data_IF_289047518647
#
_entry.id   IF_289047518647
#
_cell.length_a   1.000
_cell.length_b   1.000
_cell.length_c   1.000
_cell.angle_alpha   90.00
_cell.angle_beta   90.00
_cell.angle_gamma   90.00
#
_symmetry.space_group_name_H-M   'P 1'
#
loop_
_entity.id
_entity.type
_entity.pdbx_description
1 polymer ?
#
# COMPACT_ATOMS: atom_id res chain seq x y z
N UNK A 1 -38.98 41.33 38.58
CA UNK A 1 -37.46 41.37 37.55
C UNK A 1 -36.73 41.86 38.59
N UNK A 2 -35.62 41.07 38.77
CA UNK A 2 -34.36 41.76 39.26
C UNK A 2 -34.42 41.28 41.09
N UNK A 3 -34.68 40.43 41.24
CA UNK A 3 -33.56 39.89 43.05
C UNK A 3 -32.56 39.83 42.96
N UNK A 4 -31.65 40.15 42.47
CA UNK A 4 -30.74 40.60 42.54
C UNK A 4 -30.10 40.89 43.37
N UNK A 5 -29.48 40.65 44.93
CA UNK A 5 -28.88 41.74 45.62
C UNK A 5 -27.32 41.47 45.89
N UNK A 6 -26.96 42.53 45.51
CA UNK A 6 -25.32 42.24 45.15
C UNK A 6 -24.55 42.55 47.01
N UNK A 7 -25.52 43.07 47.58
CA UNK A 7 -24.62 43.17 49.31
C UNK A 7 -24.51 41.66 49.99
N UNK A 8 -25.30 41.07 49.49
CA UNK A 8 -25.15 39.80 50.05
C UNK A 8 -23.94 38.93 49.56
N UNK A 9 -23.38 39.31 48.35
CA UNK A 9 -22.31 38.61 47.35
C UNK A 9 -21.06 39.33 47.60
N UNK A 10 -21.07 40.49 48.36
CA UNK A 10 -20.03 40.93 48.79
C UNK A 10 -19.56 40.75 50.26
N UNK A 11 -20.74 40.36 51.45
CA UNK A 11 -20.69 40.39 52.73
C UNK A 11 -19.80 38.94 52.66
N UNK A 12 -19.63 38.03 51.84
CA UNK A 12 -19.21 36.53 52.26
C UNK A 12 -19.73 35.41 52.54
N UNK A 13 -20.97 35.45 53.03
CA UNK A 13 -22.13 34.58 52.94
C UNK A 13 -22.51 33.34 52.10
N UNK A 14 -21.37 33.26 51.52
CA UNK A 14 -20.87 31.62 51.03
C UNK A 14 -21.02 30.80 52.62
N UNK A 15 -21.92 30.41 53.19
CA UNK A 15 -21.36 29.51 53.84
C UNK A 15 -21.63 28.22 53.03
N UNK A 16 -20.23 27.52 53.64
CA UNK A 16 -19.72 26.04 53.27
C UNK A 16 -20.89 25.57 53.69
N UNK A 17 -21.67 25.37 52.45
CA UNK A 17 -22.73 24.05 52.28
C UNK A 17 -21.71 23.03 51.72
N UNK A 18 -22.11 21.90 52.21
CA UNK A 18 -20.99 20.59 52.05
C UNK A 18 -21.31 20.16 50.48
N UNK A 19 -22.21 20.40 50.17
CA UNK A 19 -22.50 20.25 48.89
C UNK A 19 -21.52 20.96 47.59
N UNK A 20 -21.02 22.32 47.95
CA UNK A 20 -20.16 22.99 47.33
C UNK A 20 -18.70 22.69 47.26
N UNK A 21 -18.32 21.98 48.78
CA UNK A 21 -17.11 21.43 48.68
C UNK A 21 -17.44 19.84 48.22
N UNK A 22 -18.52 19.62 48.16
CA UNK A 22 -18.28 18.12 47.04
C UNK A 22 -18.43 18.66 46.02
N UNK A 23 -19.33 19.30 44.78
CA UNK A 23 -18.84 19.97 43.62
C UNK A 23 -17.33 20.39 43.40
N UNK A 24 -16.39 20.88 44.01
CA UNK A 24 -15.56 21.30 44.19
C UNK A 24 -14.16 20.30 43.98
N UNK A 25 -14.23 19.34 44.84
CA UNK A 25 -13.74 17.97 44.58
C UNK A 25 -13.87 17.34 43.82
N UNK A 26 -15.24 17.00 43.22
CA UNK A 26 -15.76 16.19 41.66
C UNK A 26 -15.13 16.79 40.84
N UNK A 27 -15.09 17.85 40.40
CA UNK A 27 -14.54 19.06 39.87
C UNK A 27 -12.78 18.47 39.30
N UNK A 28 -12.46 18.61 40.14
CA UNK A 28 -10.60 18.44 40.63
C UNK A 28 -10.40 17.12 40.23
N UNK A 29 -11.11 15.87 40.15
CA UNK A 29 -10.62 14.69 40.21
C UNK A 29 -11.28 14.33 38.43
N UNK A 30 -12.21 14.78 38.11
CA UNK A 30 -12.69 14.95 36.70
C UNK A 30 -11.58 15.93 35.84
N UNK A 31 -10.89 17.01 36.22
CA UNK A 31 -10.17 17.45 35.56
C UNK A 31 -8.55 16.33 35.80
N UNK A 32 -7.96 15.99 36.75
CA UNK A 32 -7.41 15.33 36.91
C UNK A 32 -7.26 13.76 35.54
N UNK A 33 -8.53 13.33 35.99
CA UNK A 33 -8.92 12.37 34.80
C UNK A 33 -8.49 12.41 33.77
N UNK A 34 -9.02 13.50 33.18
CA UNK A 34 -9.18 14.10 31.88
C UNK A 34 -7.67 13.84 31.78
N UNK A 35 -6.62 14.74 32.35
CA UNK A 35 -5.63 15.04 32.04
C UNK A 35 -4.68 13.56 31.62
N UNK A 36 -5.03 12.71 33.43
CA UNK A 36 -4.26 11.62 32.78
C UNK A 36 -4.72 11.03 31.55
N UNK A 37 -6.34 11.20 31.24
CA UNK A 37 -6.64 10.44 30.19
C UNK A 37 -6.09 10.78 28.74
N UNK A 38 -5.94 11.77 28.78
CA UNK A 38 -5.33 12.79 27.24
C UNK A 38 -3.83 11.93 27.19
N UNK A 39 -2.84 12.36 28.43
CA UNK A 39 -1.29 11.77 28.39
C UNK A 39 -1.16 10.57 27.76
N UNK A 40 -2.33 9.53 28.71
CA UNK A 40 -2.27 8.20 28.38
C UNK A 40 -2.40 8.15 26.55
N UNK A 41 -3.84 8.72 26.53
CA UNK A 41 -3.92 8.68 25.02
C UNK A 41 -2.78 9.21 23.65
N UNK A 42 -2.27 10.28 24.29
CA UNK A 42 -1.07 10.72 23.57
C UNK A 42 -0.33 9.75 23.28
N UNK A 43 0.77 9.19 24.29
CA UNK A 43 1.22 8.21 24.39
C UNK A 43 0.94 7.16 23.37
N UNK A 44 -0.50 6.33 23.73
CA UNK A 44 -0.89 5.18 22.67
C UNK A 44 -0.63 5.63 21.24
N UNK A 45 -1.03 6.76 20.90
CA UNK A 45 -1.19 7.67 19.83
C UNK A 45 0.27 7.39 19.20
N UNK A 46 1.43 8.19 19.39
CA UNK A 46 2.58 7.88 19.56
C UNK A 46 3.55 6.78 19.50
N UNK A 47 3.36 6.00 20.38
CA UNK A 47 3.50 4.66 19.89
C UNK A 47 3.52 3.47 18.83
N UNK A 48 2.06 4.11 18.49
CA UNK A 48 1.45 3.65 17.06
C UNK A 48 1.88 4.14 15.94
N UNK A 49 1.91 5.49 15.95
CA UNK A 49 3.01 6.19 14.93
C UNK A 49 4.61 5.26 14.66
N UNK A 50 5.25 5.63 15.58
CA UNK A 50 6.25 4.32 15.40
C UNK A 50 6.40 3.71 15.04
N UNK A 51 5.47 3.13 15.42
CA UNK A 51 5.33 1.41 14.82
C UNK A 51 4.95 1.38 13.66
N UNK A 52 4.23 2.38 12.64
CA UNK A 52 3.74 2.51 11.30
C UNK A 52 5.09 3.10 10.56
N UNK A 53 5.70 4.38 11.29
CA UNK A 53 7.20 4.53 10.61
C UNK A 53 8.25 3.69 10.55
N UNK A 54 8.17 3.20 11.58
CA UNK A 54 9.33 1.67 11.70
C UNK A 54 9.25 0.73 11.43
N UNK A 55 7.89 -0.01 10.74
CA UNK A 55 7.56 -0.94 10.82
C UNK A 55 8.18 -1.74 8.66
N UNK A 56 8.93 -2.67 8.60
CA UNK A 56 9.54 -2.77 7.09
C UNK A 56 7.90 -3.41 6.54
N UNK A 57 8.09 -2.45 5.07
CA UNK A 57 6.64 -2.59 4.48
C UNK A 57 6.81 -4.14 3.33
N UNK A 58 8.11 -4.50 3.37
CA UNK A 58 8.65 -5.25 2.44
C UNK A 58 8.97 -5.06 0.85
N UNK A 59 9.05 -3.46 0.98
CA UNK A 59 9.88 -2.39 -0.18
C UNK A 59 10.61 -1.81 0.29
N UNK A 60 11.37 -1.15 -0.15
CA UNK A 60 12.20 0.26 -0.15
C UNK A 60 10.81 1.84 0.21
N UNK A 61 11.29 2.39 0.91
CA UNK A 61 10.02 3.56 0.83
C UNK A 61 11.05 4.56 1.09
N UNK A 62 12.63 4.63 1.78
CA UNK A 62 13.05 5.77 2.09
C UNK A 62 13.82 6.36 0.97
N UNK A 63 13.65 5.97 0.06
CA UNK A 63 14.72 6.48 -0.83
C UNK A 63 14.29 6.63 -2.59
N UNK A 64 12.36 6.49 -2.49
CA UNK A 64 11.59 6.22 -3.59
C UNK A 64 11.19 7.52 -3.72
N UNK A 65 11.15 8.32 -5.04
CA UNK A 65 10.43 9.71 -5.21
C UNK A 65 9.39 9.59 -6.67
N UNK A 66 8.15 9.61 -6.00
CA UNK A 66 6.81 9.42 -6.78
C UNK A 66 6.55 10.61 -7.91
N UNK A 67 6.33 10.85 -8.71
CA UNK A 67 6.43 11.89 -9.79
C UNK A 67 5.13 10.95 -10.47
N UNK A 68 3.57 12.40 -10.49
CA UNK A 68 2.60 12.09 -11.32
C UNK A 68 2.76 12.20 -12.59
N UNK A 69 1.84 11.37 -13.76
CA UNK A 69 2.53 11.59 -14.77
C UNK A 69 1.27 11.84 -15.53
N UNK A 70 1.29 13.17 -16.25
CA UNK A 70 -0.19 13.35 -17.23
C UNK A 70 0.51 12.81 -18.41
N UNK A 71 -1.33 13.22 -19.38
CA UNK A 71 -0.91 12.37 -20.97
C UNK A 71 0.35 13.50 -21.62
N UNK A 72 0.63 14.72 -21.26
CA UNK A 72 1.55 15.23 -21.98
C UNK A 72 2.63 14.47 -22.18
N UNK A 73 3.65 14.22 -21.17
CA UNK A 73 4.67 13.23 -20.39
C UNK A 73 4.23 11.68 -21.07
N UNK A 74 3.06 11.23 -20.77
CA UNK A 74 2.81 10.18 -21.39
C UNK A 74 3.33 9.60 -22.90
N UNK A 75 3.57 10.95 -23.43
CA UNK A 75 3.76 10.33 -24.87
C UNK A 75 5.18 10.52 -24.80
N UNK A 76 6.49 10.70 -24.24
CA UNK A 76 7.78 10.78 -23.75
C UNK A 76 7.92 9.89 -22.67
N UNK A 77 7.77 9.09 -22.56
CA UNK A 77 8.11 8.37 -20.97
C UNK A 77 9.46 7.73 -20.91
N UNK A 78 9.83 7.01 -22.20
CA UNK A 78 10.94 6.41 -22.58
C UNK A 78 12.13 7.65 -22.17
N UNK A 79 11.83 8.90 -23.20
CA UNK A 79 12.96 9.87 -22.97
C UNK A 79 12.61 10.56 -21.84
N UNK A 80 11.98 10.40 -20.89
CA UNK A 80 12.04 11.03 -19.71
C UNK A 80 12.85 10.20 -18.45
N UNK A 81 12.35 8.86 -18.79
CA UNK A 81 13.27 7.64 -18.35
C UNK A 81 14.88 7.71 -18.25
N UNK A 82 15.02 7.48 -19.47
CA UNK A 82 16.54 7.67 -19.87
C UNK A 82 17.33 9.28 -19.45
N UNK A 83 16.23 10.28 -19.71
CA UNK A 83 17.05 11.59 -18.84
C UNK A 83 17.36 11.13 -17.44
N UNK A 84 16.34 10.72 -16.75
CA UNK A 84 16.49 9.94 -15.23
C UNK A 84 17.94 9.14 -14.86
N UNK A 85 17.88 8.49 -15.86
CA UNK A 85 19.14 7.31 -16.09
C UNK A 85 20.69 8.06 -16.16
N UNK A 86 20.72 8.97 -16.44
CA UNK A 86 21.51 9.63 -16.57
C UNK A 86 22.49 10.33 -15.62
N UNK A 87 21.47 10.57 -14.82
CA UNK A 87 21.92 11.45 -12.65
C UNK A 87 22.42 9.92 -12.10
N UNK A 88 23.87 10.17 -12.27
CA UNK A 88 24.81 9.10 -11.51
C UNK A 88 23.59 8.94 -9.72
N UNK A 89 22.91 9.82 -9.16
CA UNK A 89 22.46 9.37 -7.99
C UNK A 89 21.18 8.84 -8.26
N UNK A 90 20.93 8.49 -9.11
CA UNK A 90 19.33 7.93 -9.31
C UNK A 90 19.63 6.42 -9.85
N UNK A 91 19.50 5.64 -8.82
CA UNK A 91 20.12 3.71 -9.04
C UNK A 91 18.80 3.28 -10.13
N UNK A 92 17.76 3.80 -9.89
CA UNK A 92 16.81 2.80 -11.12
C UNK A 92 15.23 4.23 -11.12
N UNK A 93 14.95 4.07 -12.49
CA UNK A 93 13.87 4.41 -12.69
C UNK A 93 12.67 3.75 -12.88
N UNK A 94 11.01 3.71 -12.74
CA UNK A 94 10.54 2.59 -12.75
C UNK A 94 9.07 3.09 -13.12
N UNK A 95 8.33 2.88 -14.15
CA UNK A 95 6.72 3.18 -14.46
C UNK A 95 6.07 1.97 -13.91
N UNK A 96 4.74 3.17 -13.36
CA UNK A 96 3.93 1.83 -12.35
C UNK A 96 2.39 2.87 -12.07
N UNK A 97 1.57 2.08 -12.89
CA UNK A 97 0.18 2.46 -12.50
C UNK A 97 -0.60 3.49 -11.01
N UNK A 98 -0.14 2.59 -10.13
CA UNK A 98 -0.48 3.55 -9.20
C UNK A 98 0.91 3.16 -7.94
N UNK A 99 0.66 4.11 -6.80
CA UNK A 99 1.80 4.29 -5.73
C UNK A 99 1.75 2.73 -5.37
N UNK A 100 2.86 2.52 -4.71
CA UNK A 100 2.96 0.78 -4.07
C UNK A 100 2.38 1.04 -2.64
N UNK A 101 2.17 2.04 -1.72
CA UNK A 101 1.41 2.27 -0.54
C UNK A 101 -0.35 1.88 -1.07
N UNK A 102 -0.42 1.82 -2.13
CA UNK A 102 -2.03 1.94 -2.02
C UNK A 102 -2.55 1.20 -3.68
N UNK A 103 -2.59 0.11 -3.85
CA UNK A 103 -2.56 -0.54 -4.80
C UNK A 103 -4.34 -1.12 -5.17
N UNK A 104 -5.22 -0.34 -5.80
CA UNK A 104 -6.79 -0.36 -5.82
C UNK A 104 -7.20 -1.10 -6.97
N UNK A 105 -6.47 -1.37 -7.93
CA UNK A 105 -7.06 -2.00 -9.70
C UNK A 105 -6.82 -3.54 -9.14
N UNK A 106 -8.08 -4.12 -8.76
CA UNK A 106 -8.66 -5.07 -8.75
C UNK A 106 -9.18 -6.30 -10.11
N UNK A 107 -8.45 -7.31 -10.12
CA UNK A 107 -8.92 -8.05 -11.56
C UNK A 107 -8.84 -9.64 -11.10
N UNK A 108 -9.51 -10.17 -11.94
CA UNK A 108 -9.70 -11.78 -11.72
C UNK A 108 -8.52 -12.50 -12.58
N UNK A 109 -7.83 -13.14 -11.66
CA UNK A 109 -6.81 -13.91 -12.42
C UNK A 109 -6.96 -15.85 -12.34
N UNK A 110 -7.15 -16.43 -13.07
CA UNK A 110 -7.26 -18.10 -13.60
C UNK A 110 -5.97 -18.71 -14.08
N UNK A 111 -5.98 -20.19 -13.55
CA UNK A 111 -5.15 -21.00 -13.57
C UNK A 111 -5.49 -21.60 -15.31
N UNK A 112 -4.32 -21.91 -16.19
CA UNK A 112 -4.87 -22.52 -17.97
C UNK A 112 -4.68 -23.49 -17.64
N UNK A 113 -5.03 -24.81 -18.64
CA UNK A 113 -4.51 -26.07 -18.68
C UNK A 113 -4.83 -26.74 -17.23
N UNK A 114 -5.60 -25.98 -16.41
CA UNK A 114 -5.91 -27.31 -14.94
C UNK A 114 -6.84 -28.20 -15.41
N UNK A 115 -6.86 -28.99 -14.85
CA UNK A 115 -8.64 -30.36 -14.98
C UNK A 115 -9.60 -29.26 -14.14
N UNK A 116 -9.17 -28.60 -13.30
CA UNK A 116 -10.21 -27.40 -12.46
C UNK A 116 -9.72 -25.90 -12.63
N UNK A 117 -10.04 -25.37 -13.60
CA UNK A 117 -9.35 -23.82 -13.30
C UNK A 117 -10.01 -23.26 -12.01
N UNK A 118 -9.17 -22.93 -11.48
CA UNK A 118 -9.46 -22.04 -10.00
C UNK A 118 -9.15 -20.51 -10.21
N UNK A 119 -9.94 -19.71 -9.95
CA UNK A 119 -9.79 -18.61 -10.25
C UNK A 119 -10.04 -17.29 -8.90
N UNK A 120 -9.24 -16.46 -8.85
CA UNK A 120 -8.83 -15.81 -7.56
C UNK A 120 -8.99 -14.33 -8.08
N UNK A 121 -9.92 -13.28 -7.32
CA UNK A 121 -9.56 -11.88 -7.31
C UNK A 121 -8.74 -11.30 -6.44
N UNK A 122 -8.07 -10.62 -7.52
CA UNK A 122 -6.15 -10.56 -7.11
C UNK A 122 -6.15 -8.84 -6.98
N UNK A 123 -5.12 -8.23 -6.38
CA UNK A 123 -5.38 -7.08 -6.43
C UNK A 123 -3.67 -6.96 -7.81
N UNK A 124 -3.89 -6.17 -8.70
CA UNK A 124 -3.58 -5.87 -10.00
C UNK A 124 -2.34 -4.45 -10.18
N UNK A 125 -0.91 -5.11 -9.99
CA UNK A 125 0.27 -4.13 -10.09
C UNK A 125 0.88 -4.14 -11.56
N UNK A 126 0.45 -3.17 -12.25
CA UNK A 126 1.03 -2.72 -13.64
C UNK A 126 2.19 -1.89 -13.52
N UNK A 127 3.01 -2.05 -14.34
CA UNK A 127 4.54 -1.59 -14.21
C UNK A 127 5.43 -2.17 -15.74
N UNK A 128 6.59 -1.49 -15.31
CA UNK A 128 7.45 -2.12 -16.35
C UNK A 128 8.52 -2.98 -15.47
N UNK A 129 9.78 -3.15 -16.36
CA UNK A 129 11.02 -3.96 -16.33
C UNK A 129 11.53 -4.33 -15.12
N UNK A 130 11.52 -2.25 -14.45
CA UNK A 130 12.62 -2.22 -13.42
C UNK A 130 11.61 -1.91 -12.03
N UNK A 131 10.53 -1.83 -12.49
CA UNK A 131 9.30 -1.82 -10.91
C UNK A 131 9.54 -2.58 -9.77
N UNK A 132 10.00 -3.98 -10.06
CA UNK A 132 10.47 -4.52 -8.49
C UNK A 132 11.55 -4.37 -8.19
N UNK A 133 13.21 -3.85 -9.20
CA UNK A 133 13.96 -3.94 -8.62
C UNK A 133 14.16 -2.03 -8.11
N UNK A 134 13.14 -0.96 -8.54
CA UNK A 134 13.36 0.17 -8.17
C UNK A 134 12.47 -0.03 -6.88
N UNK A 135 11.63 -0.63 -6.34
CA UNK A 135 11.22 -1.37 -4.97
C UNK A 135 12.19 -1.62 -3.74
N UNK A 136 12.60 -2.62 -4.80
CA UNK A 136 13.66 -3.48 -3.71
C UNK A 136 12.89 -4.40 -3.22
N UNK A 137 12.06 -5.19 -3.95
CA UNK A 137 11.34 -5.88 -3.67
C UNK A 137 11.98 -7.61 -3.79
N UNK A 138 11.59 -8.11 -2.63
CA UNK A 138 12.84 -9.23 -2.73
C UNK A 138 11.85 -10.67 -3.30
N UNK A 139 12.49 -10.81 -4.71
CA UNK A 139 12.01 -12.37 -5.27
C UNK A 139 12.67 -13.19 -4.60
N UNK A 140 11.59 -14.82 -4.76
CA UNK A 140 11.79 -15.91 -3.98
C UNK A 140 11.88 -17.05 -4.71
N UNK A 141 11.36 -16.76 -5.81
CA UNK A 141 11.60 -17.97 -7.13
C UNK A 141 11.18 -17.60 -8.26
N UNK A 142 11.74 -17.81 -9.32
CA UNK A 142 12.25 -17.56 -10.73
C UNK A 142 12.84 -16.11 -10.98
N UNK A 143 12.56 -15.80 -11.98
CA UNK A 143 13.05 -14.15 -12.29
C UNK A 143 12.30 -12.82 -12.25
N UNK A 144 12.86 -12.30 -12.38
CA UNK A 144 11.98 -10.68 -12.29
C UNK A 144 11.78 -10.60 -13.99
N UNK A 145 10.81 -9.46 -13.58
CA UNK A 145 10.58 -8.81 -15.31
C UNK A 145 11.78 -8.18 -16.37
N UNK A 146 11.68 -8.35 -17.49
CA UNK A 146 12.99 -7.91 -18.28
C UNK A 146 12.22 -6.73 -19.27
N UNK A 147 12.92 -6.34 -19.75
CA UNK A 147 12.86 -5.25 -21.21
C UNK A 147 12.45 -6.02 -22.21
N UNK A 148 12.93 -7.32 -22.40
CA UNK A 148 12.42 -8.31 -23.54
C UNK A 148 11.10 -9.13 -23.74
N UNK A 149 10.69 -8.93 -22.46
CA UNK A 149 9.32 -9.62 -21.76
C UNK A 149 7.86 -8.23 -22.71
N UNK A 150 8.32 -7.18 -22.18
CA UNK A 150 8.00 -5.65 -22.82
C UNK A 150 7.66 -5.78 -24.28
N UNK A 151 8.34 -6.34 -25.16
CA UNK A 151 8.53 -7.04 -26.58
C UNK A 151 7.24 -7.84 -26.91
N UNK A 152 6.91 -8.75 -25.71
CA UNK A 152 6.01 -9.58 -26.59
C UNK A 152 4.23 -9.56 -26.28
N UNK A 153 3.92 -7.73 -25.44
CA UNK A 153 3.32 -7.55 -25.51
C UNK A 153 2.95 -6.11 -26.31
N UNK A 154 3.85 -5.74 -27.74
CA UNK A 154 3.82 -4.94 -28.79
C UNK A 154 2.23 -4.78 -29.23
N UNK A 155 1.11 -6.30 -29.45
CA UNK A 155 0.61 -6.30 -30.14
C UNK A 155 -1.04 -5.73 -29.65
N UNK A 156 -1.55 -5.01 -31.05
CA UNK A 156 -3.35 -4.50 -30.64
C UNK A 156 -4.02 -5.48 -29.87
N UNK A 157 -4.04 -6.38 -30.89
CA UNK A 157 -5.13 -7.53 -30.16
C UNK A 157 -4.31 -8.42 -29.10
N UNK A 158 -4.76 -7.74 -27.48
CA UNK A 158 -4.18 -8.50 -26.40
C UNK A 158 -3.92 -9.58 -26.17
N UNK A 159 -4.93 -10.60 -27.52
CA UNK A 159 -4.86 -12.31 -27.48
C UNK A 159 -3.70 -13.30 -28.25
N UNK A 160 -2.87 -12.16 -28.83
CA UNK A 160 -1.99 -12.33 -29.09
C UNK A 160 -0.65 -12.48 -28.41
N UNK A 161 -1.02 -11.67 -27.42
CA UNK A 161 0.59 -10.92 -26.68
C UNK A 161 0.95 -12.30 -25.60
N UNK A 162 1.78 -12.40 -25.42
CA UNK A 162 2.49 -13.48 -24.45
C UNK A 162 2.92 -12.25 -23.35
N UNK A 163 1.76 -12.89 -21.97
CA UNK A 163 2.55 -12.06 -20.91
C UNK A 163 2.84 -12.90 -19.51
N UNK A 164 4.04 -12.17 -19.38
CA UNK A 164 4.80 -12.89 -17.81
C UNK A 164 4.57 -11.96 -16.72
N UNK A 165 4.23 -13.10 -15.66
CA UNK A 165 3.68 -12.53 -14.95
C UNK A 165 4.43 -13.05 -13.34
N UNK A 166 4.11 -11.92 -12.29
CA UNK A 166 4.83 -12.04 -10.80
C UNK A 166 3.53 -12.21 -9.80
N UNK A 167 3.97 -13.26 -9.05
CA UNK A 167 2.97 -13.75 -8.21
C UNK A 167 3.69 -13.20 -6.70
N UNK A 168 2.71 -12.68 -6.03
CA UNK A 168 3.75 -12.53 -4.25
C UNK A 168 2.96 -13.92 -4.08
N UNK A 169 3.81 -14.33 -2.78
CA UNK A 169 3.79 -15.34 -1.77
C UNK A 169 2.16 -15.91 -1.77
N UNK A 170 1.60 -14.90 -1.30
CA UNK A 170 0.19 -15.57 -0.92
C UNK A 170 -0.47 -15.86 -2.04
N UNK A 171 -0.33 -15.24 -3.41
CA UNK A 171 -1.53 -15.93 -4.63
C UNK A 171 -0.83 -17.39 -4.99
N UNK A 172 1.02 -17.47 -4.98
CA UNK A 172 1.33 -18.58 -5.11
C UNK A 172 0.46 -19.46 -4.35
N UNK A 173 0.16 -19.46 -2.96
CA UNK A 173 -0.13 -20.11 -2.05
C UNK A 173 -1.58 -20.93 -2.44
N UNK A 174 -2.59 -19.67 -2.24
CA UNK A 174 -3.86 -19.62 -2.73
C UNK A 174 -4.57 -20.56 -3.92
N UNK A 175 -3.22 -20.66 -5.01
CA UNK A 175 -3.07 -21.73 -5.95
C UNK A 175 -2.73 -22.98 -5.41
N UNK A 176 -2.35 -23.34 -4.46
CA UNK A 176 -2.05 -24.65 -3.64
C UNK A 176 -0.28 -24.70 -4.14
N UNK A 177 0.29 -23.98 -4.67
CA UNK A 177 1.71 -23.77 -5.35
C UNK A 177 3.04 -23.46 -4.34
N UNK A 178 3.66 -24.18 -3.86
CA UNK A 178 5.24 -23.46 -3.78
C UNK A 178 5.63 -22.60 -4.41
N UNK A 179 6.38 -21.60 -4.05
CA UNK A 179 7.13 -20.39 -4.65
C UNK A 179 7.87 -20.78 -6.33
N UNK A 180 8.66 -22.18 -5.91
CA UNK A 180 9.56 -22.91 -7.10
C UNK A 180 8.10 -23.46 -7.98
N UNK A 181 7.53 -24.21 -7.79
CA UNK A 181 6.53 -24.87 -8.28
C UNK A 181 5.40 -24.04 -9.50
N UNK A 182 5.39 -22.80 -8.43
CA UNK A 182 4.62 -21.72 -9.85
C UNK A 182 5.35 -21.37 -10.90
N UNK A 183 6.41 -21.41 -10.93
CA UNK A 183 7.70 -20.95 -12.25
C UNK A 183 6.97 -21.45 -13.17
N UNK A 184 6.50 -20.89 -14.59
CA UNK A 184 6.34 -22.01 -15.85
C UNK A 184 4.61 -22.53 -15.70
N UNK A 185 3.97 -22.12 -14.92
CA UNK A 185 2.61 -22.47 -14.75
C UNK A 185 1.57 -21.04 -15.62
N UNK A 186 0.87 -21.84 -16.31
CA UNK A 186 0.09 -20.68 -17.19
C UNK A 186 -1.13 -20.26 -16.35
N UNK A 187 -1.51 -18.78 -16.57
CA UNK A 187 -2.21 -18.33 -16.16
C UNK A 187 -2.83 -17.07 -16.87
N UNK A 188 -3.83 -16.57 -16.44
CA UNK A 188 -4.96 -15.49 -17.61
C UNK A 188 -5.69 -14.31 -16.38
N UNK A 189 -5.45 -13.53 -16.97
CA UNK A 189 -6.42 -12.25 -15.95
C UNK A 189 -6.87 -11.54 -17.18
N UNK A 190 -8.22 -11.39 -17.72
CA UNK A 190 -9.23 -10.47 -18.32
C UNK A 190 -8.57 -11.41 -19.80
N UNK A 191 -7.96 -10.61 -20.74
CA UNK A 191 -7.91 -11.27 -22.24
C UNK A 191 -6.33 -11.35 -22.05
N UNK A 192 -5.49 -11.12 -21.17
CA UNK A 192 -3.85 -11.18 -21.32
C UNK A 192 -3.91 -12.74 -20.62
N UNK A 193 -3.11 -13.46 -20.80
CA UNK A 193 -2.43 -15.13 -21.58
C UNK A 193 -1.33 -15.53 -20.92
N UNK A 194 -0.86 -15.75 -20.12
CA UNK A 194 0.50 -16.05 -20.04
C UNK A 194 1.58 -16.90 -18.78
N UNK A 195 2.19 -16.66 -18.66
CA UNK A 195 3.15 -17.56 -17.80
C UNK A 195 3.60 -16.81 -16.10
N UNK A 196 3.80 -17.35 -15.17
CA UNK A 196 4.16 -17.07 -13.78
C UNK A 196 5.93 -17.11 -14.29
N UNK A 197 6.60 -16.02 -14.20
CA UNK A 197 7.97 -15.48 -14.55
C UNK A 197 8.58 -15.90 -13.31
N UNK A 198 7.87 -15.37 -11.69
CA UNK A 198 8.49 -15.09 -10.61
C UNK A 198 7.59 -15.11 -9.67
N UNK A 199 7.81 -15.60 -8.66
CA UNK A 199 7.31 -14.99 -7.15
C UNK A 199 7.76 -14.46 -6.25
N UNK A 200 7.28 -13.23 -5.90
CA UNK A 200 7.87 -12.52 -4.89
C UNK A 200 7.70 -12.01 -3.68
N UNK A 201 8.37 -11.93 -2.39
CA UNK A 201 8.00 -12.20 -1.18
C UNK A 201 6.71 -10.99 -1.11
N UNK A 202 5.94 -11.32 -0.25
CA UNK A 202 4.16 -10.42 0.19
C UNK A 202 5.42 -9.16 0.87
N UNK A 203 4.69 -8.20 0.76
CA UNK A 203 4.76 -6.73 0.74
C UNK A 203 3.59 -6.07 1.03
N UNK A 204 3.27 -5.05 1.95
CA UNK A 204 2.17 -4.36 2.82
C UNK A 204 1.80 -3.18 1.29
N UNK A 205 1.19 -3.50 0.82
CA UNK A 205 0.40 -2.80 -1.09
C UNK A 205 -0.86 -1.71 -0.40
N UNK A 206 -1.25 -2.31 0.87
CA UNK A 206 -2.35 -1.99 1.01
C UNK A 206 -2.50 -0.97 2.97
N UNK A 207 -3.45 -0.98 3.53
CA UNK A 207 -3.38 -0.88 5.13
C UNK A 207 -3.03 -1.72 5.94
N UNK A 208 -2.07 -1.25 6.77
CA UNK A 208 -1.08 -2.28 7.23
C UNK A 208 -2.29 -2.93 8.81
N UNK A 209 -3.71 -2.39 8.18
CA UNK A 209 -4.58 -3.57 9.23
C UNK A 209 -4.92 -4.43 8.94
N UNK A 210 -4.67 -4.49 7.66
CA UNK A 210 -5.15 -5.55 6.54
C UNK A 210 -4.18 -7.03 6.52
N UNK A 211 -4.19 -7.82 6.61
CA UNK A 211 -3.23 -9.19 6.24
C UNK A 211 -3.04 -8.51 4.45
N UNK A 212 -2.10 -9.38 4.32
CA UNK A 212 -1.58 -9.28 2.84
C UNK A 212 -2.40 -9.76 1.75
N UNK A 213 -3.36 -9.10 1.03
CA UNK A 213 -3.78 -10.01 0.39
C UNK A 213 -2.98 -10.89 -1.01
N UNK A 214 -3.47 -11.60 -2.16
CA UNK A 214 -3.09 -12.12 -3.33
C UNK A 214 -2.82 -10.45 -4.49
N UNK A 215 -1.35 -10.95 -4.78
CA UNK A 215 -1.07 -9.29 -5.67
C UNK A 215 -0.05 -10.22 -6.88
N UNK A 216 -0.24 -9.29 -8.39
CA UNK A 216 -0.07 -9.90 -9.28
C UNK A 216 0.71 -8.51 -9.57
N UNK A 217 2.07 -8.63 -10.34
CA UNK A 217 2.88 -7.50 -11.17
C UNK A 217 2.61 -7.93 -12.46
N UNK A 218 2.32 -7.55 -13.38
CA UNK A 218 2.53 -7.81 -15.09
C UNK A 218 3.07 -6.23 -15.73
N UNK A 219 3.61 -6.91 -16.66
CA UNK A 219 4.14 -5.56 -17.43
C UNK A 219 3.26 -5.00 -18.41
N UNK A 220 3.60 -3.18 -18.58
CA UNK A 220 2.56 -3.06 -19.48
C UNK A 220 3.47 -2.24 -19.94
N UNK A 221 3.23 -2.17 -22.04
CA UNK A 221 4.11 -1.17 -22.94
C UNK A 221 3.23 0.06 -22.37
N UNK A 222 3.80 0.99 -21.75
CA UNK A 222 3.57 2.59 -21.48
C UNK A 222 4.30 3.46 -22.92
N UNK A 223 5.04 2.75 -24.15
CA UNK A 223 5.06 3.64 -25.29
C UNK A 223 4.26 2.99 -26.28
N UNK A 224 3.15 2.61 -26.62
CA UNK A 224 2.45 2.71 -27.33
C UNK A 224 1.04 3.50 -27.11
#
# INVERSE_FOLDING_TARGET
>A
LSHFQPIKVLKGAFKNTGSGLLLRKSLIVLQFMISVFLIVSTLIVRNQMNYIQTKKLGYDKQHVIWLPVDAKITKNLATLKNEFRQNPNIQSVSLAYETPTFIQWGDGIQTIGAEVPVEKMVTAYPGDADLVKTLDIQMIAGKDLAEEDLKLITNEDETKNHHYFLLNETLAKEFGWKPQEAIGKKVGMGSRRGEVKGVFRDFHFASMKQPIGPLVIFPVNWGN
#
